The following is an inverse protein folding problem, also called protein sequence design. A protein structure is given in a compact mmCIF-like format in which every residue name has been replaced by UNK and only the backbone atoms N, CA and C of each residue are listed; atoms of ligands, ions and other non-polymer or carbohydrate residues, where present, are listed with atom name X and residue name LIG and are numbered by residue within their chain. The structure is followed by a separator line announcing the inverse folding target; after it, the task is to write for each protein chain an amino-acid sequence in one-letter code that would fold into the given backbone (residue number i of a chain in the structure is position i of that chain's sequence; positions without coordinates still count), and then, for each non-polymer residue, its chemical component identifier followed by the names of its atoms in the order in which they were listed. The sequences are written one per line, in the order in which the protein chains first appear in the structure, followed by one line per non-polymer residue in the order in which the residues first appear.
data_IF_106719071615
#
_entry.id   IF_106719071615
#
_cell.length_a   1.000
_cell.length_b   1.000
_cell.length_c   1.000
_cell.angle_alpha   90.00
_cell.angle_beta   90.00
_cell.angle_gamma   90.00
#
_symmetry.space_group_name_H-M   'P 1'
#
loop_
_entity.id
_entity.type
_entity.pdbx_description
1 polymer ?
#
# COMPACT_ATOMS: atom_id res chain seq x y z
N UNK A 1 6.39 16.38 -16.78
CA UNK A 1 6.19 15.04 -15.29
C UNK A 1 5.70 14.35 -14.83
N UNK A 2 6.30 13.18 -14.91
CA UNK A 2 5.24 11.81 -14.43
C UNK A 2 3.78 12.01 -13.53
N UNK A 3 3.27 11.52 -13.86
CA UNK A 3 1.55 11.25 -13.62
C UNK A 3 1.06 10.42 -13.10
N UNK A 4 0.76 9.80 -11.64
CA UNK A 4 0.58 8.81 -10.99
C UNK A 4 -0.55 8.59 -10.44
N UNK A 5 -1.44 7.63 -10.75
CA UNK A 5 -3.06 7.38 -9.98
C UNK A 5 -2.65 6.35 -9.20
N UNK A 6 -3.09 6.77 -7.90
CA UNK A 6 -2.95 6.25 -6.52
C UNK A 6 -3.97 5.68 -5.96
N UNK A 7 -3.85 4.05 -6.91
CA UNK A 7 -5.22 3.19 -6.62
C UNK A 7 -5.06 2.54 -5.07
N UNK A 8 -5.82 3.56 -4.39
CA UNK A 8 -6.27 3.01 -2.88
C UNK A 8 -7.56 4.32 -2.53
N UNK A 9 -8.41 3.70 -2.11
CA UNK A 9 -9.48 4.39 -0.90
C UNK A 9 -9.42 4.74 -0.08
N UNK A 10 -8.15 4.04 0.57
CA UNK A 10 -8.06 4.81 2.22
C UNK A 10 -7.40 5.78 2.31
N UNK A 11 -8.19 6.95 2.98
CA UNK A 11 -7.35 8.38 2.56
C UNK A 11 -5.86 8.69 3.51
N UNK A 12 -5.54 7.92 4.53
CA UNK A 12 -4.75 8.04 5.09
C UNK A 12 -3.25 7.46 4.31
N UNK A 13 -3.47 5.83 3.88
CA UNK A 13 -2.77 5.59 2.69
C UNK A 13 -2.31 6.67 1.46
N UNK A 14 -3.03 7.51 1.34
CA UNK A 14 -3.22 8.82 -0.17
C UNK A 14 -2.36 9.72 0.20
N UNK A 15 -2.90 10.14 1.62
CA UNK A 15 -1.61 11.40 2.27
C UNK A 15 -0.49 10.74 2.61
N UNK A 16 -0.09 9.75 2.82
CA UNK A 16 1.45 9.33 3.48
C UNK A 16 1.93 9.44 1.66
N UNK A 17 0.97 8.48 0.88
CA UNK A 17 2.16 8.50 -0.01
C UNK A 17 2.09 10.06 -1.04
N UNK A 18 1.48 11.25 -1.08
CA UNK A 18 1.57 12.09 -1.39
C UNK A 18 2.69 12.81 -1.07
N UNK A 19 2.84 12.59 0.84
CA UNK A 19 3.66 13.00 1.32
C UNK A 19 5.07 13.02 1.08
N UNK A 20 5.24 11.42 1.20
CA UNK A 20 6.44 10.70 0.65
C UNK A 20 6.90 11.76 -1.09
N UNK A 21 6.04 11.47 -1.95
CA UNK A 21 6.41 11.58 -3.17
C UNK A 21 6.60 13.15 -3.42
N UNK A 22 5.74 13.92 -2.79
CA UNK A 22 5.92 15.29 -2.89
C UNK A 22 5.54 16.17 -4.51
N UNK A 23 6.31 17.12 -4.15
CA UNK A 23 5.98 17.90 -5.99
C UNK A 23 6.72 17.14 -7.07
N UNK A 24 7.52 16.04 -7.14
CA UNK A 24 8.27 15.58 -8.03
C UNK A 24 6.94 14.46 -9.11
N UNK A 25 6.15 13.92 -8.76
CA UNK A 25 5.09 13.77 -9.46
C UNK A 25 3.59 14.19 -9.31
N UNK A 26 2.77 13.92 -10.24
CA UNK A 26 1.51 14.47 -10.54
C UNK A 26 0.71 13.16 -9.73
N UNK A 27 0.29 13.18 -8.16
CA UNK A 27 -0.17 12.39 -8.05
C UNK A 27 -1.84 12.73 -8.73
N UNK A 28 -2.46 11.71 -8.78
CA UNK A 28 -4.07 11.27 -9.34
C UNK A 28 -4.94 10.56 -8.19
N UNK A 29 -5.92 10.88 -7.45
CA UNK A 29 -6.26 9.81 -6.99
C UNK A 29 -8.01 8.63 -7.24
N UNK A 30 -8.50 7.79 -6.34
CA UNK A 30 -9.71 7.68 -7.20
C UNK A 30 -11.20 8.09 -6.89
N UNK A 31 -10.82 9.55 -6.08
CA UNK A 31 -11.56 10.83 -6.21
C UNK A 31 -11.66 11.34 -7.55
N UNK A 32 -10.79 11.43 -8.10
CA UNK A 32 -10.65 11.66 -9.52
C UNK A 32 -11.71 11.22 -10.83
N UNK A 33 -11.92 9.45 -10.59
CA UNK A 33 -12.36 8.75 -11.22
C UNK A 33 -13.37 7.97 -10.31
N UNK A 34 -14.49 8.54 -10.05
CA UNK A 34 -15.85 7.98 -9.07
C UNK A 34 -16.29 6.32 -10.00
N UNK A 35 -15.68 6.60 -11.33
CA UNK A 35 -16.54 5.32 -11.79
C UNK A 35 -15.45 4.18 -11.93
N UNK A 36 -14.54 4.31 -11.11
CA UNK A 36 -13.55 3.04 -11.42
C UNK A 36 -13.87 1.98 -10.22
N UNK A 37 -13.23 0.48 -11.06
CA UNK A 37 -14.01 -0.10 -10.42
C UNK A 37 -13.35 -0.55 -8.78
N UNK A 38 -14.24 -1.50 -8.26
CA UNK A 38 -13.31 -1.58 -6.99
C UNK A 38 -12.96 -3.20 -7.41
N UNK A 39 -11.71 -3.23 -7.33
CA UNK A 39 -10.95 -4.29 -7.48
C UNK A 39 -10.50 -5.32 -5.77
N UNK A 40 -10.76 -6.87 -6.42
CA UNK A 40 -11.17 -7.19 -5.10
C UNK A 40 -9.83 -8.31 -5.33
N UNK A 41 -9.00 -7.96 -3.51
CA UNK A 41 -7.82 -8.32 -2.94
C UNK A 41 -7.87 -9.96 -2.72
N UNK A 42 -7.61 -10.70 -3.43
CA UNK A 42 -8.04 -12.35 -2.78
C UNK A 42 -6.61 -13.04 -3.14
N UNK A 43 -5.27 -12.55 -3.15
CA UNK A 43 -4.39 -13.11 -3.65
C UNK A 43 -3.92 -13.12 -1.92
N UNK A 44 -2.65 -14.30 -1.80
CA UNK A 44 -2.39 -14.44 -0.34
C UNK A 44 -0.98 -14.06 -0.16
N UNK A 45 -0.68 -12.82 -1.54
CA UNK A 45 0.25 -12.18 -1.25
C UNK A 45 0.47 -10.63 -0.77
N UNK A 46 0.65 -9.97 -0.47
CA UNK A 46 1.06 -9.01 -0.30
C UNK A 46 1.20 -8.08 -2.28
N UNK A 47 2.41 -8.90 -2.75
CA UNK A 47 2.84 -8.48 -4.13
C UNK A 47 1.52 -9.11 -5.17
N UNK A 48 0.83 -10.15 -4.80
CA UNK A 48 -0.27 -10.52 -5.63
C UNK A 48 -1.62 -9.45 -5.65
N UNK A 49 -1.86 -9.17 -4.49
CA UNK A 49 -2.76 -7.69 -4.45
C UNK A 49 -2.36 -6.54 -5.09
N UNK A 50 -1.11 -5.88 -4.99
CA UNK A 50 -0.49 -5.06 -5.08
C UNK A 50 -0.54 -4.95 -6.62
N UNK A 51 0.03 -5.79 -7.49
CA UNK A 51 -0.22 -6.41 -8.92
C UNK A 51 -1.39 -6.40 -9.64
N UNK A 52 -2.34 -7.32 -8.85
CA UNK A 52 -4.28 -7.23 -9.79
C UNK A 52 -4.43 -6.30 -9.55
N UNK A 53 -4.47 -4.90 -8.50
CA UNK A 53 -4.95 -3.60 -8.33
C UNK A 53 -4.49 -2.82 -9.08
N UNK A 54 -3.08 -2.53 -9.46
CA UNK A 54 -2.15 -2.04 -10.40
C UNK A 54 -2.72 -2.19 -11.46
N UNK A 55 -2.74 -3.52 -12.59
CA UNK A 55 -2.86 -4.03 -13.84
C UNK A 55 -4.61 -3.93 -14.12
N UNK A 56 -5.40 -4.29 -13.31
CA UNK A 56 -6.62 -4.13 -13.09
C UNK A 56 -7.30 -2.77 -13.68
N UNK A 57 -6.63 -1.22 -12.63
CA UNK A 57 -6.93 -0.45 -12.90
C UNK A 57 -6.13 0.32 -14.18
N UNK A 58 -4.87 -0.17 -14.61
CA UNK A 58 -4.59 0.30 -15.71
C UNK A 58 -5.21 0.34 -16.55
N UNK A 59 -5.77 -1.10 -17.04
CA UNK A 59 -6.46 -1.59 -18.16
C UNK A 59 -8.04 -1.16 -18.29
N UNK A 60 -8.40 -0.47 -17.14
CA UNK A 60 -9.69 0.33 -16.84
C UNK A 60 -10.05 1.55 -17.79
N UNK A 61 -8.42 2.07 -16.70
CA UNK A 61 -8.17 3.27 -17.55
C UNK A 61 -7.68 3.51 -19.16
N UNK A 62 -6.78 2.84 -19.58
CA UNK A 62 -6.63 2.21 -21.04
C UNK A 62 -7.46 2.48 -21.79
N UNK A 63 -8.94 1.54 -21.53
CA UNK A 63 -10.14 1.07 -22.10
C UNK A 63 -11.35 2.26 -22.27
N UNK A 64 -11.44 3.17 -21.52
CA UNK A 64 -12.24 4.11 -20.96
C UNK A 64 -11.85 5.54 -21.50
N UNK A 65 -10.66 5.56 -22.38
CA UNK A 65 -10.43 6.80 -22.89
C UNK A 65 -10.19 8.20 -22.37
N UNK A 66 -10.02 8.36 -21.09
CA UNK A 66 -9.81 9.27 -20.07
C UNK A 66 -8.88 9.75 -20.22
N UNK A 67 -8.74 10.50 -21.63
CA UNK A 67 -7.42 11.13 -22.34
C UNK A 67 -6.93 12.41 -21.73
N UNK A 68 -7.33 13.00 -20.92
CA UNK A 68 -7.22 14.33 -20.57
C UNK A 68 -6.33 14.47 -19.43
N UNK A 69 -6.68 13.30 -18.15
CA UNK A 69 -5.75 13.05 -17.19
C UNK A 69 -4.37 12.15 -17.69
N UNK A 70 -4.76 10.93 -18.72
CA UNK A 70 -3.60 10.09 -18.56
C UNK A 70 -3.26 10.01 -19.73
N UNK A 71 -1.34 10.40 -19.47
CA UNK A 71 -0.52 10.77 -20.85
C UNK A 71 -0.09 9.29 -20.92
N UNK A 72 1.40 9.98 -22.07
CA UNK A 72 1.85 9.00 -22.36
C UNK A 72 3.06 8.43 -21.06
N UNK A 73 2.94 9.17 -19.84
CA UNK A 73 3.96 8.84 -18.70
C UNK A 73 2.90 8.95 -17.63
N UNK A 74 1.92 7.76 -17.90
CA UNK A 74 1.12 7.86 -16.52
C UNK A 74 1.02 6.62 -16.09
N UNK A 75 0.96 6.16 -15.01
CA UNK A 75 0.88 4.93 -13.86
C UNK A 75 -0.13 4.85 -12.95
N UNK A 76 -0.20 3.58 -12.70
CA UNK A 76 -1.09 3.20 -11.71
C UNK A 76 -0.33 2.69 -10.50
N UNK A 77 -0.20 3.78 -9.68
CA UNK A 77 0.48 2.77 -8.44
C UNK A 77 -0.42 2.14 -7.55
N UNK A 78 -0.48 0.95 -6.66
CA UNK A 78 -0.87 0.60 -6.32
C UNK A 78 0.13 -0.49 -4.71
N UNK A 79 -0.94 0.13 -3.54
CA UNK A 79 -0.29 -0.13 -2.09
C UNK A 79 -1.05 -1.58 -2.14
N UNK A 80 -0.51 -2.81 -1.27
CA UNK A 80 -0.40 -3.78 -0.34
C UNK A 80 0.16 -3.80 0.81
N UNK A 81 -0.65 -3.06 2.05
CA UNK A 81 0.34 -3.80 3.06
C UNK A 81 0.07 -3.90 4.19
N UNK A 82 0.17 -4.09 4.94
CA UNK A 82 -0.13 -4.87 6.31
C UNK A 82 0.99 -5.09 7.49
N UNK A 83 0.78 -5.54 8.48
CA UNK A 83 1.47 -6.00 9.95
C UNK A 83 1.65 -7.47 9.60
N UNK A 84 2.90 -8.08 9.85
CA UNK A 84 3.05 -9.64 10.11
C UNK A 84 4.02 -9.17 11.55
N UNK A 85 3.15 -10.88 12.64
CA UNK A 85 3.92 -10.57 14.13
C UNK A 85 4.41 -12.04 14.38
N UNK A 86 5.83 -12.46 14.57
CA UNK A 86 6.34 -13.61 14.53
C UNK A 86 5.69 -14.73 15.31
N UNK A 87 5.48 -14.22 16.19
CA UNK A 87 4.41 -15.03 17.54
C UNK A 87 3.20 -15.42 17.40
N UNK A 88 2.87 -14.92 15.81
CA UNK A 88 1.37 -15.60 15.26
C UNK A 88 1.74 -16.12 13.92
N UNK A 89 3.16 -16.38 13.36
CA UNK A 89 3.46 -16.84 12.43
C UNK A 89 2.96 -15.98 10.90
N UNK A 90 3.20 -14.90 11.36
CA UNK A 90 3.21 -13.73 9.99
C UNK A 90 1.77 -13.42 10.56
N UNK A 91 0.43 -13.83 10.95
CA UNK A 91 -0.45 -12.72 11.24
C UNK A 91 -0.41 -11.56 12.16
N UNK A 92 -1.25 -10.41 11.42
CA UNK A 92 -2.50 -10.97 10.63
C UNK A 92 -2.55 -10.77 9.08
N UNK A 93 -0.73 -10.33 9.05
CA UNK A 93 -0.18 -10.33 6.90
C UNK A 93 -1.03 -9.27 6.38
N UNK A 94 -1.35 -10.58 4.67
CA UNK A 94 -2.74 -9.81 4.04
C UNK A 94 -3.75 -9.44 4.67
N UNK A 95 -4.36 -9.68 5.74
CA UNK A 95 -5.55 -9.45 6.06
C UNK A 95 -6.22 -8.56 7.93
N UNK A 96 -4.59 -7.64 7.51
CA UNK A 96 -4.58 -6.71 8.44
C UNK A 96 -5.40 -5.41 8.64
N UNK A 97 -6.17 -5.30 7.83
CA UNK A 97 -7.57 -4.38 7.18
C UNK A 97 -9.16 -4.85 8.22
N UNK A 98 -9.03 -6.39 8.11
CA UNK A 98 -10.19 -7.07 8.24
C UNK A 98 -9.38 -8.08 9.75
N UNK A 99 -8.63 -8.07 9.85
CA UNK A 99 -8.26 -8.71 11.30
C UNK A 99 -9.47 -9.26 12.42
N UNK A 100 -9.89 -8.23 12.55
CA UNK A 100 -11.07 -9.00 13.93
C UNK A 100 -12.03 -9.55 13.26
N UNK A 101 -12.30 -9.29 11.58
CA UNK A 101 -13.75 -10.29 11.04
C UNK A 101 -12.86 -11.00 9.91
N UNK A 102 -12.13 -11.23 9.99
CA UNK A 102 -11.98 -12.45 8.73
C UNK A 102 -12.91 -13.64 8.41
N UNK A 103 -14.21 -13.65 8.63
CA UNK A 103 -15.09 -14.45 8.07
C UNK A 103 -15.83 -13.05 7.16
N UNK A 104 -15.80 -12.18 7.01
CA UNK A 104 -15.94 -11.08 5.91
C UNK A 104 -15.08 -10.26 5.58
N UNK A 105 -15.60 -9.79 3.71
CA UNK A 105 -14.60 -9.45 2.84
C UNK A 105 -14.35 -7.73 3.27
N UNK A 106 -15.14 -7.18 4.49
CA UNK A 106 -15.13 -5.70 4.95
C UNK A 106 -14.02 -5.35 5.82
N UNK A 107 -13.12 -4.22 5.54
CA UNK A 107 -12.34 -4.15 7.05
C UNK A 107 -12.98 -3.54 7.79
N UNK A 108 -12.30 -3.99 9.20
CA UNK A 108 -12.76 -3.56 10.23
C UNK A 108 -12.31 -2.56 11.28
N UNK A 109 -12.70 -2.03 12.48
CA UNK A 109 -12.21 -0.66 12.30
C UNK A 109 -10.62 -1.16 13.22
N UNK A 110 -10.04 -0.12 13.22
CA UNK A 110 -9.03 -0.28 13.87
C UNK A 110 -8.87 -0.72 15.51
N UNK A 111 -9.51 -0.22 15.97
CA UNK A 111 -9.19 -0.59 17.12
C UNK A 111 -9.75 -2.17 17.65
N UNK A 112 -11.00 -2.73 16.77
CA UNK A 112 -11.29 -4.19 17.00
C UNK A 112 -10.09 -4.59 16.55
N UNK A 113 -9.38 -4.30 15.44
CA UNK A 113 -8.32 -4.90 14.88
C UNK A 113 -7.10 -5.24 15.97
N UNK A 114 -6.71 -4.21 16.68
CA UNK A 114 -5.84 -3.88 18.01
C UNK A 114 -6.14 -4.58 18.97
N UNK A 115 -7.96 -4.42 19.33
CA UNK A 115 -8.47 -5.35 20.14
C UNK A 115 -8.09 -6.54 20.30
N UNK A 116 -8.12 -7.75 19.04
CA UNK A 116 -7.82 -8.84 18.79
C UNK A 116 -6.65 -9.49 18.68
N UNK A 117 -5.88 -8.64 18.10
CA UNK A 117 -4.06 -8.44 18.23
C UNK A 117 -3.64 -8.63 19.83
N UNK A 118 -3.95 -7.66 20.44
CA UNK A 118 -3.64 -7.80 22.25
C UNK A 118 -3.63 -8.99 22.56
N UNK A 119 -5.41 -9.27 22.65
CA UNK A 119 -6.13 -10.99 23.39
C UNK A 119 -5.28 -12.22 22.66
N UNK A 120 -4.70 -12.16 21.39
CA UNK A 120 -3.83 -13.13 20.46
C UNK A 120 -2.36 -13.17 21.38
N UNK A 121 -2.32 -12.22 21.76
CA UNK A 121 -0.74 -11.76 22.15
C UNK A 121 -0.70 -11.62 23.95
N UNK A 122 -1.89 -12.07 24.69
CA UNK A 122 -2.29 -11.69 25.83
C UNK A 122 -0.98 -12.55 26.71
N UNK A 123 -0.28 -13.40 26.42
CA UNK A 123 0.61 -14.21 27.03
C UNK A 123 1.66 -14.57 26.31
N UNK A 124 2.42 -13.50 25.16
CA UNK A 124 3.43 -13.53 24.74
C UNK A 124 4.19 -12.30 25.36
N UNK A 125 5.48 -12.74 25.89
CA UNK A 125 6.43 -11.98 26.53
C UNK A 125 7.18 -10.94 25.57
N UNK A 126 7.22 -9.45 26.11
CA UNK A 126 7.43 -8.58 24.94
C UNK A 126 9.08 -9.00 24.21
N UNK A 127 9.64 -9.62 24.59
CA UNK A 127 10.57 -10.06 23.75
C UNK A 127 10.61 -11.03 22.58
N UNK A 128 9.53 -11.82 22.44
CA UNK A 128 9.32 -12.47 21.53
C UNK A 128 7.53 -11.88 20.37
N UNK A 129 7.33 -10.60 21.19
CA UNK A 129 6.64 -9.71 20.23
C UNK A 129 7.20 -9.11 19.29
N UNK A 130 8.35 -9.69 18.27
CA UNK A 130 8.62 -9.03 17.08
C UNK A 130 7.31 -8.82 15.95
N UNK A 131 7.68 -7.98 15.38
CA UNK A 131 7.07 -7.44 13.72
C UNK A 131 7.24 -6.55 13.22
N UNK A 132 6.93 -7.00 11.99
CA UNK A 132 6.81 -5.85 10.48
C UNK A 132 5.85 -5.39 10.00
N UNK A 133 6.23 -4.29 10.12
CA UNK A 133 4.80 -3.77 8.69
C UNK A 133 5.72 -3.55 7.22
N UNK A 134 4.88 -4.48 6.67
CA UNK A 134 5.57 -4.77 4.88
C UNK A 134 4.73 -4.14 4.35
N UNK A 135 5.07 -3.12 3.17
CA UNK A 135 4.62 -2.84 2.78
C UNK A 135 5.07 -3.37 0.56
N UNK A 136 4.31 -3.60 -0.16
CA UNK A 136 4.77 -3.92 -1.37
C UNK A 136 3.64 -2.82 -2.62
N UNK A 137 4.61 -2.07 -3.31
CA UNK A 137 3.96 -1.22 -4.37
C UNK A 137 4.28 -1.94 -5.53
N UNK A 138 3.37 -1.87 -6.32
CA UNK A 138 3.04 -2.30 -7.82
C UNK A 138 2.70 -1.29 -8.58
N UNK A 139 2.85 -1.26 -9.85
CA UNK A 139 3.50 0.38 -10.55
C UNK A 139 3.29 -0.39 -12.02
N UNK A 140 2.20 -0.01 -12.70
CA UNK A 140 1.47 0.15 -14.27
C UNK A 140 1.74 0.75 -14.70
N UNK A 141 2.68 0.97 -15.64
CA UNK A 141 2.11 2.14 -16.95
C UNK A 141 0.65 1.74 -17.34
N UNK A 142 0.38 2.75 -18.05
CA UNK A 142 -0.76 3.14 -18.37
C UNK A 142 -0.80 3.36 -20.05
N UNK A 143 -1.05 2.16 -20.46
CA UNK A 143 -0.56 2.38 -22.28
C UNK A 143 -1.98 2.99 -23.11
N UNK A 144 -1.71 3.79 -23.68
CA UNK A 144 -2.61 4.78 -24.21
C UNK A 144 -2.86 4.01 -25.51
N UNK A 145 -4.26 3.55 -26.28
CA UNK A 145 -4.22 2.59 -27.52
C UNK A 145 -4.15 3.83 -28.68
N UNK A 146 -2.83 3.15 -29.31
CA UNK A 146 -3.11 4.03 -30.68
C UNK A 146 -4.06 3.72 -31.09
N UNK A 147 -4.69 4.55 -31.51
CA UNK A 147 -6.18 4.39 -32.74
C UNK A 147 -5.48 4.63 -34.37
N UNK A 148 -4.90 3.20 -34.88
CA UNK A 148 -4.93 3.11 -36.39
C UNK A 148 -4.75 1.89 -36.49
N UNK A 149 -5.45 1.86 -37.11
CA UNK A 149 -5.74 0.19 -38.17
C UNK A 149 -4.63 -0.57 -38.44
N UNK A 150 -4.39 -1.50 -36.97
CA UNK A 150 -4.06 -2.87 -37.03
C UNK A 150 -4.68 -3.54 -36.06
N UNK A 151 -5.11 -5.02 -36.44
CA UNK A 151 -5.49 -6.19 -35.97
C UNK A 151 -5.86 -5.68 -34.70
N UNK A 152 -6.75 -6.68 -33.30
CA UNK A 152 -6.25 -6.56 -32.06
C UNK A 152 -4.99 -7.39 -31.80
N UNK A 153 -3.90 -6.76 -31.52
CA UNK A 153 -2.57 -7.55 -30.87
C UNK A 153 -3.23 -7.14 -29.42
N UNK A 154 -3.19 -8.21 -28.91
CA UNK A 154 -2.90 -8.43 -27.65
C UNK A 154 -2.19 -7.84 -26.90
N UNK A 155 -2.18 -6.56 -26.55
CA UNK A 155 -1.08 -5.81 -25.70
C UNK A 155 -1.09 -5.73 -24.27
N UNK A 156 -2.54 -5.82 -24.06
CA UNK A 156 -2.95 -5.84 -22.47
C UNK A 156 -1.86 -6.62 -21.46
N UNK A 157 -1.23 -8.10 -21.54
CA UNK A 157 -0.78 -8.79 -21.20
C UNK A 157 0.70 -8.49 -20.83
N UNK A 158 1.26 -7.84 -21.49
CA UNK A 158 2.18 -7.89 -21.40
C UNK A 158 3.08 -6.08 -20.54
N UNK A 159 2.14 -5.16 -20.46
CA UNK A 159 2.59 -4.46 -19.40
C UNK A 159 3.38 -4.75 -18.38
N UNK A 160 4.89 -4.55 -17.95
CA UNK A 160 5.97 -5.17 -17.14
C UNK A 160 5.42 -4.07 -15.81
N UNK A 161 4.60 -4.62 -14.77
CA UNK A 161 4.38 -3.75 -13.88
C UNK A 161 5.64 -4.35 -13.08
N UNK A 162 6.32 -3.32 -12.32
CA UNK A 162 6.83 -3.23 -11.54
C UNK A 162 6.90 -3.45 -10.39
N UNK A 163 7.33 -4.07 -9.03
CA UNK A 163 7.08 -4.18 -7.70
C UNK A 163 8.04 -3.92 -6.98
N UNK A 164 7.87 -2.81 -5.62
CA UNK A 164 9.00 -2.49 -4.91
C UNK A 164 8.30 -2.94 -3.72
N UNK A 165 9.45 -3.58 -2.86
CA UNK A 165 9.51 -3.73 -1.28
C UNK A 165 9.57 -3.32 -0.57
N UNK A 166 9.12 -2.86 0.85
CA UNK A 166 9.66 -1.98 1.90
C UNK A 166 9.16 -3.09 3.21
N UNK A 167 9.81 -2.86 4.34
CA UNK A 167 9.64 -3.32 5.82
C UNK A 167 10.30 -2.42 6.57
N UNK A 168 9.19 -2.51 7.90
CA UNK A 168 9.90 -1.76 8.92
C UNK A 168 10.20 -2.99 10.21
N UNK A 169 10.90 -3.38 10.39
CA UNK A 169 10.89 -3.93 11.60
C UNK A 169 10.60 -3.36 13.11
N UNK A 170 10.21 -4.09 13.89
CA UNK A 170 10.00 -3.57 15.41
C UNK A 170 9.42 -4.51 16.30
N UNK A 171 7.97 -4.27 17.19
CA UNK A 171 7.88 -5.39 18.23
C UNK A 171 6.40 -4.43 18.39
N UNK A 172 5.31 -5.26 19.13
CA UNK A 172 4.05 -5.21 19.85
C UNK A 172 3.81 -5.01 21.04
N UNK A 173 3.60 -3.29 21.71
CA UNK A 173 3.55 -3.17 22.54
C UNK A 173 1.92 -3.78 23.48
N UNK A 174 1.87 -4.15 24.82
CA UNK A 174 1.06 -4.64 25.77
C UNK A 174 -0.11 -3.74 25.76
N UNK A 175 0.12 -2.68 25.40
CA UNK A 175 -1.23 -1.10 24.84
C UNK A 175 -0.82 -0.31 23.84
N UNK A 176 -2.10 -0.02 23.62
CA UNK A 176 -1.97 1.39 22.71
C UNK A 176 -0.99 2.26 23.59
N UNK A 177 -0.45 3.21 22.76
CA UNK A 177 0.25 4.67 22.74
C UNK A 177 0.05 5.38 21.81
N UNK A 178 -0.09 6.71 22.39
CA UNK A 178 -0.17 7.87 20.62
C UNK A 178 -1.87 8.07 20.14
N UNK A 179 -2.11 9.04 19.48
CA UNK A 179 -3.27 9.01 18.94
C UNK A 179 -2.96 9.54 17.28
N UNK A 180 -2.05 9.71 16.58
CA UNK A 180 -1.92 9.58 15.44
C UNK A 180 -1.68 8.48 14.40
N UNK A 181 -1.44 8.65 13.19
CA UNK A 181 -1.71 8.21 12.16
C UNK A 181 -3.31 6.67 11.83
N UNK A 182 -2.73 5.59 11.74
CA UNK A 182 -4.07 4.65 11.35
C UNK A 182 -3.63 2.69 11.66
N UNK A 183 -4.45 1.77 11.53
CA UNK A 183 -4.04 0.78 11.86
C UNK A 183 -3.32 0.49 13.18
N UNK A 184 -2.58 -0.37 12.93
CA UNK A 184 -1.60 -0.61 13.92
C UNK A 184 -0.49 -0.03 14.59
N UNK A 185 -0.71 1.38 14.44
CA UNK A 185 0.42 2.35 14.55
C UNK A 185 0.18 2.41 16.46
N UNK A 186 -0.73 2.68 17.03
CA UNK A 186 -0.42 2.76 18.58
C UNK A 186 -0.09 1.69 19.10
N UNK A 187 0.03 0.54 18.37
CA UNK A 187 0.71 -0.77 19.07
C UNK A 187 2.20 -1.05 18.85
N UNK A 188 3.06 -0.25 17.62
CA UNK A 188 3.93 -0.63 16.47
C UNK A 188 4.72 0.23 17.27
N UNK A 189 5.97 -0.07 17.77
CA UNK A 189 7.40 0.36 17.99
C UNK A 189 8.55 0.24 16.85
N UNK A 190 8.60 1.15 16.02
CA UNK A 190 9.90 0.50 15.66
C UNK A 190 11.16 0.04 16.05
N UNK A 191 12.37 -0.35 15.34
CA UNK A 191 13.69 -0.39 15.82
C UNK A 191 14.35 0.67 16.47
N UNK A 192 14.75 1.40 17.27
CA UNK A 192 15.65 1.81 17.40
C UNK A 192 15.16 3.13 18.52
N UNK A 193 13.64 3.07 18.33
CA UNK A 193 12.90 4.09 18.84
C UNK A 193 12.37 3.30 20.53
N UNK A 194 11.78 4.19 21.20
CA UNK A 194 10.76 3.54 22.53
C UNK A 194 9.35 4.24 22.16
N UNK A 195 9.19 5.01 21.53
CA UNK A 195 8.09 5.39 20.84
C UNK A 195 6.91 4.75 20.30
N UNK A 196 6.12 4.57 19.93
CA UNK A 196 5.12 4.12 18.81
C UNK A 196 5.16 4.71 17.30
N UNK A 197 4.37 4.15 16.50
CA UNK A 197 4.18 5.25 15.51
C UNK A 197 3.54 6.37 15.88
N UNK A 198 2.21 6.20 16.60
CA UNK A 198 1.31 7.19 16.47
C UNK A 198 2.07 8.23 18.01
N UNK A 199 2.96 7.42 18.33
CA UNK A 199 4.00 9.02 19.26
C UNK A 199 4.81 9.50 18.68
N UNK A 200 5.32 9.01 17.32
CA UNK A 200 6.69 9.54 16.77
C UNK A 200 5.55 10.52 15.82
N UNK A 201 4.72 10.61 15.14
CA UNK A 201 3.94 11.23 14.21
C UNK A 201 4.25 10.85 12.61
N UNK A 202 3.70 11.72 12.05
CA UNK A 202 3.79 11.17 10.31
C UNK A 202 5.54 11.76 9.83
N UNK A 203 5.73 12.93 10.21
CA UNK A 203 7.03 13.37 9.67
C UNK A 203 7.65 11.59 10.10
N UNK A 204 8.30 11.95 10.90
CA UNK A 204 9.09 10.43 11.23
C UNK A 204 8.19 9.09 10.53
N UNK A 205 7.59 8.98 10.81
CA UNK A 205 6.66 7.78 9.89
C UNK A 205 7.12 7.77 8.15
N UNK A 206 7.25 8.55 7.80
CA UNK A 206 7.03 9.54 6.60
C UNK A 206 8.80 9.21 6.10
N UNK A 207 9.43 8.93 6.41
CA UNK A 207 11.09 8.82 6.26
C UNK A 207 11.19 7.19 6.61
N UNK A 208 11.06 6.62 7.68
CA UNK A 208 11.33 5.31 8.13
C UNK A 208 10.48 4.04 8.16
N UNK A 209 9.24 4.27 7.29
CA UNK A 209 8.54 3.74 7.37
C UNK A 209 8.17 2.54 6.26
N UNK A 210 7.47 0.94 6.00
CA UNK A 210 7.45 0.28 5.23
C UNK A 210 7.40 0.98 4.03
N UNK A 211 6.24 1.73 4.01
CA UNK A 211 5.23 2.21 2.96
C UNK A 211 6.75 3.25 2.08
N UNK A 212 7.24 4.26 3.29
CA UNK A 212 8.78 4.97 2.48
C UNK A 212 9.93 4.46 1.66
N UNK A 213 10.11 3.24 2.57
CA UNK A 213 11.11 2.11 2.36
C UNK A 213 10.85 1.70 0.63
N UNK A 214 9.29 1.25 0.37
CA UNK A 214 9.23 0.82 -0.94
C UNK A 214 9.08 1.90 -2.16
N UNK A 215 8.41 3.55 -1.54
CA UNK A 215 8.25 4.15 -2.65
C UNK A 215 9.74 5.02 -2.90
N UNK A 216 10.57 4.94 -2.21
CA UNK A 216 11.94 5.48 -2.47
C UNK A 216 12.46 4.71 -3.05
N UNK A 217 12.61 3.06 -3.36
CA UNK A 217 13.28 2.41 -4.34
C UNK A 217 12.56 2.85 -5.76
N UNK A 218 10.97 2.75 -5.76
CA UNK A 218 10.55 3.49 -7.02
C UNK A 218 10.65 4.84 -7.28
N UNK A 219 11.25 5.45 -6.45
CA UNK A 219 11.77 6.97 -6.98
C UNK A 219 13.26 7.04 -7.08
N UNK A 220 14.17 5.53 -7.00
CA UNK A 220 15.11 5.33 -7.95
C UNK A 220 15.31 4.63 -9.25
N UNK A 221 13.96 3.79 -9.48
CA UNK A 221 12.83 3.48 -10.66
C UNK A 221 13.47 4.45 -11.70
N UNK A 222 12.63 5.47 -11.53
CA UNK A 222 12.46 6.47 -12.06
C UNK A 222 13.89 7.86 -12.48
N UNK A 223 14.66 7.56 -11.63
CA UNK A 223 16.27 8.14 -11.53
C UNK A 223 16.94 7.35 -12.83
N UNK A 224 16.80 6.19 -12.53
CA UNK A 224 18.08 5.04 -13.07
C UNK A 224 17.32 5.18 -14.50
N UNK A 225 16.23 5.25 -14.74
CA UNK A 225 16.18 5.27 -16.45
C UNK A 225 16.44 6.46 -17.17
N UNK A 226 16.86 6.75 -18.63
CA UNK A 226 17.60 7.11 -18.89
C UNK A 226 16.47 8.37 -19.89
#
# INVERSE_FOLDING_TARGET
MVTILIATRNAHKVSEIQAILGDQFKCLTLDDFPNAPKVIEDADTFAGNAAKKAVELARWLSAARHSSLVTHHSFVLADDSGLEVDALNGAPGVHSARFAAMDTKDNSPDADNNARLLRLLKNVPLEKRTARFRCVIALTPVIADKVENSSPVCYADEAPTQLFDGACEGKILFEPRGRNGFGYDPLFVPNGYDKTFAELGDDVKNQLSHRAKALEKMRTFFISKP
#
